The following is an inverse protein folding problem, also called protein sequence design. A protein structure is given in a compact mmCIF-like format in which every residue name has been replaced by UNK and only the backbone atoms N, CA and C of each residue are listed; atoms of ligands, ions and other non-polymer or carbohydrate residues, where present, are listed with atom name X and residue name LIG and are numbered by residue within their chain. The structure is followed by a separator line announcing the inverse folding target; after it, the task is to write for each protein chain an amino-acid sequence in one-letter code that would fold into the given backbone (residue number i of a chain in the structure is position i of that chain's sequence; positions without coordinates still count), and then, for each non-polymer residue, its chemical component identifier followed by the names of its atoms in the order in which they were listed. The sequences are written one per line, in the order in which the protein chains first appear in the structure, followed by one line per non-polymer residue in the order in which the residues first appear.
data_IF_086267700845
#
_entry.id   IF_086267700845
#
_cell.length_a   1.000
_cell.length_b   1.000
_cell.length_c   1.000
_cell.angle_alpha   90.00
_cell.angle_beta   90.00
_cell.angle_gamma   90.00
#
_symmetry.space_group_name_H-M   'P 1'
#
loop_
_entity.id
_entity.type
_entity.pdbx_description
1 polymer ?
#
# COMPACT_ATOMS: atom_id res chain seq x y z
N UNK A 1 30.17 14.46 9.00
CA UNK A 1 29.01 14.27 9.78
C UNK A 1 27.84 14.69 9.29
N UNK A 2 26.73 13.18 8.97
CA UNK A 2 25.69 12.95 8.22
C UNK A 2 24.52 13.31 9.35
N UNK A 3 24.07 15.27 9.03
CA UNK A 3 22.72 15.56 10.36
C UNK A 3 21.80 14.69 9.76
N UNK A 4 21.35 13.37 10.89
CA UNK A 4 20.45 12.78 10.90
C UNK A 4 19.19 13.88 11.33
N UNK A 5 18.59 14.66 10.57
CA UNK A 5 17.52 15.20 11.40
C UNK A 5 16.28 13.92 11.55
N UNK A 6 16.24 14.28 12.96
CA UNK A 6 15.68 13.33 13.68
C UNK A 6 14.51 14.30 13.18
N UNK A 7 13.19 13.70 13.02
CA UNK A 7 11.98 13.60 12.39
C UNK A 7 11.27 14.00 14.06
N UNK A 8 10.20 15.22 14.61
CA UNK A 8 9.82 15.40 14.98
C UNK A 8 8.59 14.16 14.91
N UNK A 9 7.74 13.83 16.59
CA UNK A 9 7.11 12.43 16.12
C UNK A 9 5.36 13.23 15.83
N UNK A 10 5.26 14.69 15.59
CA UNK A 10 4.30 15.23 15.42
C UNK A 10 4.26 15.56 14.04
N UNK A 11 5.22 16.12 13.49
CA UNK A 11 6.01 16.30 11.83
C UNK A 11 5.53 14.63 11.04
N UNK A 12 5.77 13.50 11.79
CA UNK A 12 6.18 12.21 10.92
C UNK A 12 4.65 11.54 11.40
N UNK A 13 3.87 11.98 12.50
CA UNK A 13 2.23 12.23 12.52
C UNK A 13 1.27 13.00 11.29
N UNK A 14 1.75 13.85 10.84
CA UNK A 14 1.03 14.72 9.67
C UNK A 14 1.93 14.31 8.31
N UNK A 15 3.02 14.04 8.65
CA UNK A 15 3.05 13.18 7.27
C UNK A 15 2.32 11.78 6.52
N UNK A 16 1.88 10.95 7.77
CA UNK A 16 1.65 10.09 7.29
C UNK A 16 0.32 10.06 7.30
N UNK A 17 -0.51 11.07 8.24
CA UNK A 17 -2.36 11.58 8.01
C UNK A 17 -1.80 12.04 6.45
N UNK A 18 -0.96 12.84 6.21
CA UNK A 18 -1.08 13.63 4.67
C UNK A 18 -1.21 11.75 3.29
N UNK A 19 0.01 11.39 3.41
CA UNK A 19 0.09 10.42 2.90
C UNK A 19 -1.17 9.37 2.74
N UNK A 20 -1.87 8.74 4.37
CA UNK A 20 -3.30 8.23 3.92
C UNK A 20 -4.63 9.10 3.38
N UNK A 21 -4.32 10.35 3.55
CA UNK A 21 -5.20 11.56 2.44
C UNK A 21 -5.29 10.99 1.32
N UNK A 22 -3.77 11.48 0.56
CA UNK A 22 -3.64 11.39 -0.70
C UNK A 22 -3.92 10.20 -1.65
N UNK A 23 -3.40 9.28 -0.90
CA UNK A 23 -3.54 7.62 -1.32
C UNK A 23 -5.20 7.59 -1.34
N UNK A 24 -6.09 8.00 -0.39
CA UNK A 24 -7.73 7.85 -0.69
C UNK A 24 -8.36 8.99 -1.52
N UNK A 25 -7.94 10.03 -1.60
CA UNK A 25 -8.73 11.12 -2.46
C UNK A 25 -8.96 10.69 -3.77
N UNK A 26 -8.32 10.12 -4.28
CA UNK A 26 -8.74 9.49 -5.89
C UNK A 26 -9.89 8.48 -5.97
N UNK A 27 -10.06 6.98 -5.20
CA UNK A 27 -10.86 6.06 -5.36
C UNK A 27 -12.13 6.96 -4.32
N UNK A 28 -11.72 7.85 -3.64
CA UNK A 28 -13.49 8.62 -2.78
C UNK A 28 -14.03 9.08 -3.65
N UNK A 29 -12.98 10.08 -4.42
CA UNK A 29 -13.73 11.36 -5.36
C UNK A 29 -14.51 9.89 -6.78
N UNK A 30 -13.61 9.23 -7.11
CA UNK A 30 -14.48 8.23 -8.21
C UNK A 30 -15.62 7.58 -7.53
N UNK A 31 -15.62 7.61 -6.46
CA UNK A 31 -17.04 6.71 -5.71
C UNK A 31 -17.96 7.90 -5.77
N UNK A 32 -17.57 8.93 -5.47
CA UNK A 32 -18.23 10.49 -5.26
C UNK A 32 -19.36 10.82 -6.94
N UNK A 33 -18.01 10.91 -7.91
CA UNK A 33 -18.59 10.97 -9.31
C UNK A 33 -19.14 9.35 -10.24
N UNK A 34 -19.26 8.77 -9.59
CA UNK A 34 -19.99 7.41 -9.84
C UNK A 34 -21.52 8.00 -9.34
N UNK A 35 -21.55 8.30 -8.02
CA UNK A 35 -23.36 8.14 -7.60
C UNK A 35 -23.82 9.94 -8.19
N UNK A 36 -22.94 10.77 -8.19
CA UNK A 36 -23.54 11.56 -8.70
C UNK A 36 -23.92 11.51 -10.37
N UNK A 37 -22.91 10.53 -11.56
CA UNK A 37 -24.04 10.02 -12.24
C UNK A 37 -25.30 8.92 -12.40
N UNK A 38 -25.14 8.25 -11.22
CA UNK A 38 -26.50 7.86 -11.31
C UNK A 38 -27.32 8.39 -10.65
N UNK A 39 -27.42 9.17 -10.18
CA UNK A 39 -28.43 10.73 -9.81
C UNK A 39 -28.97 11.12 -10.91
N UNK A 40 -28.44 11.66 -12.04
CA UNK A 40 -28.64 12.22 -13.25
C UNK A 40 -29.93 11.33 -14.00
N UNK A 41 -30.30 10.07 -13.66
CA UNK A 41 -31.03 8.76 -14.10
C UNK A 41 -30.54 8.57 -15.43
N UNK A 42 -29.20 8.01 -15.65
CA UNK A 42 -28.42 7.91 -16.64
C UNK A 42 -29.21 6.49 -17.67
N UNK A 43 -28.91 6.18 -18.77
CA UNK A 43 -29.54 4.62 -19.74
C UNK A 43 -28.55 3.66 -18.61
N UNK A 44 -29.33 2.61 -19.36
CA UNK A 44 -28.87 0.83 -18.77
C UNK A 44 -27.24 1.22 -18.64
N UNK A 45 -26.54 1.19 -19.80
CA UNK A 45 -25.41 0.82 -20.28
C UNK A 45 -24.74 2.34 -19.27
N UNK A 46 -25.17 3.70 -18.86
CA UNK A 46 -24.26 4.25 -17.79
C UNK A 46 -24.01 3.84 -16.95
N UNK A 47 -25.73 3.73 -16.08
CA UNK A 47 -26.12 2.85 -15.08
C UNK A 47 -24.67 1.92 -14.49
N UNK A 48 -24.91 1.12 -15.45
CA UNK A 48 -23.77 -0.13 -15.27
C UNK A 48 -22.38 0.50 -14.90
N UNK A 49 -21.70 1.03 -15.91
CA UNK A 49 -20.41 1.84 -15.79
C UNK A 49 -20.29 2.11 -14.94
N UNK A 50 -21.46 3.29 -14.09
CA UNK A 50 -21.55 4.14 -12.87
C UNK A 50 -20.91 3.05 -10.99
N UNK A 51 -21.93 1.63 -11.68
CA UNK A 51 -22.17 1.01 -10.43
C UNK A 51 -20.54 0.23 -10.58
N UNK A 52 -19.81 -0.48 -11.58
CA UNK A 52 -18.61 -0.96 -11.65
C UNK A 52 -18.10 -0.21 -11.43
N UNK A 53 -17.00 1.51 -11.31
CA UNK A 53 -16.87 2.64 -10.92
C UNK A 53 -16.68 2.27 -9.58
N UNK A 54 -17.72 2.65 -9.07
CA UNK A 54 -18.07 2.60 -7.60
C UNK A 54 -17.51 1.55 -6.85
N UNK A 55 -18.09 0.24 -7.36
CA UNK A 55 -17.57 -0.77 -7.21
C UNK A 55 -16.04 -0.91 -6.77
N UNK A 56 -15.36 -0.92 -7.59
CA UNK A 56 -13.86 -1.14 -8.58
C UNK A 56 -13.14 -0.01 -7.19
N UNK A 57 -13.64 1.31 -7.15
CA UNK A 57 -13.21 2.64 -6.18
C UNK A 57 -13.48 2.15 -4.84
N UNK A 58 -14.62 1.55 -4.00
CA UNK A 58 -14.71 1.05 -2.64
C UNK A 58 -13.43 0.02 -2.45
N UNK A 59 -13.52 -1.01 -3.86
CA UNK A 59 -12.53 -2.06 -3.41
C UNK A 59 -11.10 -1.43 -3.21
N UNK A 60 -10.35 -0.54 -3.71
CA UNK A 60 -9.71 -0.11 -3.98
C UNK A 60 -9.39 1.07 -2.86
N UNK A 61 -10.16 1.90 -2.20
CA UNK A 61 -10.05 2.59 -1.32
C UNK A 61 -10.12 1.65 0.39
N UNK A 62 -10.22 0.51 0.53
CA UNK A 62 -10.48 -0.19 1.87
C UNK A 62 -9.07 -0.82 1.49
N UNK A 63 -8.41 -1.44 0.42
CA UNK A 63 -7.67 -1.97 0.40
C UNK A 63 -6.58 -1.28 0.86
N UNK A 64 -6.58 0.36 0.10
CA UNK A 64 -5.52 1.42 0.90
C UNK A 64 -5.84 1.91 2.27
N UNK A 65 -7.03 1.67 2.71
CA UNK A 65 -7.12 1.60 4.48
C UNK A 65 -6.52 0.51 5.16
N UNK A 66 -6.48 -0.98 4.79
CA UNK A 66 -6.03 -1.86 5.05
C UNK A 66 -4.85 -1.96 5.25
N UNK A 67 -4.23 -1.16 4.01
CA UNK A 67 -2.69 -1.34 4.00
C UNK A 67 -1.96 -0.51 4.93
N UNK A 68 -2.75 0.78 5.20
CA UNK A 68 -1.85 2.44 5.67
C UNK A 68 -2.43 1.63 7.50
N UNK A 69 -3.03 0.72 7.72
CA UNK A 69 -3.68 -0.19 9.37
C UNK A 69 -2.55 -0.55 9.52
N UNK A 70 -2.00 -1.48 9.13
CA UNK A 70 -0.81 -2.31 9.03
C UNK A 70 0.64 -1.64 9.47
N UNK A 71 0.58 -0.71 8.11
CA UNK A 71 2.01 -0.39 7.76
C UNK A 71 1.92 0.77 8.86
N UNK A 72 1.38 1.25 9.09
CA UNK A 72 1.41 2.98 9.78
C UNK A 72 0.82 2.81 11.53
N UNK A 73 -0.03 1.78 11.40
CA UNK A 73 -1.13 1.65 12.83
C UNK A 73 0.25 1.50 13.85
N UNK A 74 -0.52 1.51 14.91
CA UNK A 74 0.45 1.54 16.28
C UNK A 74 0.97 0.19 16.65
N UNK A 75 2.22 0.21 17.18
CA UNK A 75 2.92 -1.19 17.27
C UNK A 75 2.42 -2.54 18.29
N UNK A 76 1.12 -1.63 18.84
CA UNK A 76 0.32 -2.89 19.95
C UNK A 76 1.07 -3.24 20.96
N UNK A 77 0.79 -4.22 21.56
CA UNK A 77 1.29 -4.79 22.50
C UNK A 77 2.60 -5.27 22.28
N UNK A 78 3.65 -5.25 23.28
CA UNK A 78 4.82 -6.13 22.49
C UNK A 78 4.77 -7.66 22.32
N UNK A 79 5.38 -8.13 21.48
CA UNK A 79 4.74 -9.02 21.00
C UNK A 79 3.85 -9.48 19.89
N UNK A 80 3.26 -8.89 19.97
CA UNK A 80 1.99 -8.71 18.87
C UNK A 80 2.91 -9.15 17.24
N UNK A 81 2.20 -10.22 16.64
CA UNK A 81 2.99 -10.91 15.50
C UNK A 81 1.63 -10.73 14.47
N UNK A 82 2.15 -10.83 12.95
CA UNK A 82 1.00 -10.99 12.17
C UNK A 82 1.74 -12.12 10.79
N UNK A 83 0.31 -12.92 10.43
CA UNK A 83 0.46 -13.84 9.57
C UNK A 83 1.11 -13.10 8.02
N UNK A 84 2.07 -13.44 7.77
CA UNK A 84 2.99 -13.00 6.46
C UNK A 84 1.95 -12.97 5.45
N UNK A 85 0.72 -14.08 5.79
CA UNK A 85 -0.07 -14.23 4.08
C UNK A 85 -1.17 -13.41 4.66
N UNK A 86 -1.41 -12.91 5.89
CA UNK A 86 -2.52 -11.75 5.77
C UNK A 86 -1.52 -10.30 5.32
N UNK A 87 -0.56 -10.05 5.65
CA UNK A 87 0.55 -8.96 5.13
C UNK A 87 0.53 -9.47 3.55
N UNK A 88 0.75 -9.95 3.14
CA UNK A 88 0.57 -10.12 1.45
C UNK A 88 -0.49 -10.18 0.52
N UNK A 89 -1.63 -10.60 1.43
CA UNK A 89 -2.97 -10.21 1.20
C UNK A 89 -3.38 -9.05 1.13
N UNK A 90 -2.74 -7.73 1.79
CA UNK A 90 -2.93 -6.88 2.09
C UNK A 90 -1.84 -5.60 0.80
N UNK A 91 -0.85 -6.28 0.79
CA UNK A 91 0.15 -5.85 0.19
C UNK A 91 -0.50 -5.80 -1.65
N UNK A 92 -0.82 -6.98 -1.58
CA UNK A 92 -1.37 -7.56 -3.14
C UNK A 92 -2.90 -6.49 -3.26
N UNK A 93 -3.62 -6.03 -2.58
CA UNK A 93 -5.04 -5.41 -2.73
C UNK A 93 -4.16 -3.70 -2.71
N UNK A 94 -3.42 -3.94 -2.05
CA UNK A 94 -3.10 -1.99 -2.22
C UNK A 94 -2.37 -1.97 -3.73
N UNK A 95 -1.51 -2.91 -4.50
CA UNK A 95 -0.48 -2.74 -5.49
C UNK A 95 -1.54 -3.06 -6.42
N UNK A 96 -2.54 -3.71 -6.21
CA UNK A 96 -3.80 -4.08 -7.40
C UNK A 96 -4.32 -2.75 -8.17
N UNK A 97 -4.10 -1.64 -7.26
CA UNK A 97 -4.42 -0.10 -8.54
C UNK A 97 -3.56 0.64 -8.52
N UNK A 98 -1.90 0.13 -8.51
CA UNK A 98 -1.10 0.98 -8.74
C UNK A 98 -0.19 0.23 -9.79
N UNK A 99 0.71 1.19 -10.78
CA UNK A 99 1.29 1.34 -11.51
C UNK A 99 2.26 -0.28 -11.44
N UNK A 100 2.75 -0.26 -10.76
CA UNK A 100 3.98 -1.49 -10.55
C UNK A 100 3.20 -2.61 -10.06
N UNK A 101 3.20 -4.17 -10.54
CA UNK A 101 3.12 -5.00 -9.83
C UNK A 101 4.10 -5.79 -8.43
N UNK A 102 2.92 -6.36 -7.72
CA UNK A 102 3.79 -7.05 -6.54
C UNK A 102 4.34 -8.70 -6.61
N UNK A 103 5.08 -9.16 -6.91
CA UNK A 103 5.96 -10.85 -6.76
C UNK A 103 6.16 -10.39 -5.62
N UNK A 104 4.97 -11.41 -4.77
CA UNK A 104 5.81 -11.87 -3.55
C UNK A 104 6.02 -13.33 -3.70
N UNK A 105 6.91 -13.75 -2.95
CA UNK A 105 7.61 -14.71 -2.93
C UNK A 105 8.27 -15.43 -1.11
N UNK A 106 7.54 -14.66 -0.30
CA UNK A 106 8.14 -14.95 1.03
C UNK A 106 7.04 -16.09 1.62
N UNK A 107 7.74 -16.91 2.33
CA UNK A 107 6.81 -18.07 3.03
C UNK A 107 5.91 -17.34 4.04
N UNK A 108 4.84 -18.57 3.70
CA UNK A 108 4.15 -18.18 5.52
C UNK A 108 4.63 -18.32 6.74
N UNK A 109 4.43 -17.45 7.19
CA UNK A 109 4.98 -18.01 8.63
C UNK A 109 4.28 -16.42 9.76
N UNK A 110 4.28 -16.42 11.25
CA UNK A 110 4.52 -14.92 12.10
C UNK A 110 5.25 -14.58 12.33
N UNK A 111 5.28 -13.40 11.82
CA UNK A 111 6.48 -12.50 12.16
C UNK A 111 6.26 -10.96 12.76
N UNK A 112 6.89 -11.12 13.71
CA UNK A 112 6.83 -9.70 14.57
C UNK A 112 6.00 -8.40 13.55
N UNK A 113 5.26 -7.73 13.97
CA UNK A 113 4.14 -7.00 13.76
C UNK A 113 5.39 -5.64 13.24
N UNK A 114 6.11 -5.15 14.00
CA UNK A 114 7.05 -4.13 13.59
C UNK A 114 8.26 -4.47 12.20
N UNK A 115 8.67 -5.86 12.18
CA UNK A 115 9.30 -6.13 10.69
C UNK A 115 8.29 -6.30 9.86
N UNK A 116 7.03 -6.73 9.98
CA UNK A 116 5.97 -6.70 8.78
C UNK A 116 5.42 -5.10 8.70
N UNK A 117 5.12 -4.35 9.27
CA UNK A 117 5.75 -2.93 8.79
C UNK A 117 6.59 -2.23 8.48
N UNK A 118 7.92 -2.49 8.55
CA UNK A 118 9.37 -2.33 8.07
C UNK A 118 9.11 -2.78 6.34
N UNK A 119 8.72 -3.97 6.74
CA UNK A 119 8.56 -4.69 5.03
C UNK A 119 7.36 -4.10 4.41
N UNK A 120 6.15 -3.64 4.65
CA UNK A 120 5.18 -2.98 4.24
C UNK A 120 5.37 -1.29 3.30
N UNK A 121 6.59 -0.77 4.26
CA UNK A 121 6.89 0.34 4.36
C UNK A 121 8.10 0.39 3.06
N UNK A 122 8.66 -0.38 3.42
CA UNK A 122 9.90 -0.73 1.94
C UNK A 122 9.51 -0.38 0.83
N UNK A 123 8.21 -1.98 0.35
CA UNK A 123 7.39 -1.83 -0.48
C UNK A 123 6.86 -0.72 -1.31
N UNK A 124 6.40 0.60 -0.44
CA UNK A 124 6.21 1.26 -0.60
C UNK A 124 7.26 2.66 -1.21
N UNK A 125 8.45 2.37 -0.70
CA UNK A 125 9.61 3.14 -0.87
C UNK A 125 10.12 2.74 -2.37
N UNK A 126 10.00 1.16 -2.57
CA UNK A 126 10.49 0.60 -3.95
C UNK A 126 9.46 1.46 -5.21
N UNK A 127 8.13 1.31 -4.62
CA UNK A 127 7.07 1.63 -5.53
C UNK A 127 7.33 3.29 -6.23
N UNK A 128 8.18 4.15 -5.46
CA UNK A 128 8.69 5.59 -6.11
C UNK A 128 10.15 5.15 -6.64
N UNK A 129 10.62 3.93 -6.54
CA UNK A 129 11.89 3.33 -7.71
C UNK A 129 11.24 3.45 -9.09
N UNK A 130 9.92 2.89 -9.38
CA UNK A 130 9.37 2.50 -10.60
C UNK A 130 7.56 3.34 -11.31
N UNK A 131 7.90 4.67 -10.92
CA UNK A 131 6.96 5.65 -11.40
C UNK A 131 6.32 5.48 -12.92
N UNK A 132 6.66 5.20 -13.66
CA UNK A 132 5.58 4.58 -14.79
C UNK A 132 5.43 2.65 -15.16
N UNK A 133 5.32 2.19 -13.65
CA UNK A 133 5.24 0.54 -13.55
C UNK A 133 6.16 0.24 -13.85
N UNK A 134 6.10 -1.13 -13.62
CA UNK A 134 7.01 -2.32 -13.73
C UNK A 134 6.99 -3.67 -12.42
N UNK A 135 7.87 -4.17 -12.30
CA UNK A 135 7.64 -5.47 -10.75
C UNK A 135 8.42 -4.77 -9.64
N UNK A 136 7.74 -5.22 -8.62
CA UNK A 136 8.38 -4.88 -7.08
C UNK A 136 8.38 -6.47 -6.69
N UNK A 137 9.81 -6.97 -6.67
CA UNK A 137 9.65 -8.13 -6.40
C UNK A 137 10.02 -8.39 -5.02
N UNK A 138 9.72 -9.26 -4.28
CA UNK A 138 10.14 -8.98 -2.49
C UNK A 138 10.63 -10.48 -2.18
N UNK A 139 11.54 -10.61 -1.54
CA UNK A 139 11.98 -12.10 -0.80
C UNK A 139 12.95 -11.90 0.17
N UNK A 140 12.70 -13.18 0.95
CA UNK A 140 13.85 -12.91 2.64
C UNK A 140 14.20 -14.22 2.71
N UNK A 141 15.54 -13.98 3.22
CA UNK A 141 16.63 -15.24 3.55
C UNK A 141 16.88 -15.07 4.91
N UNK A 142 16.87 -15.85 5.98
CA UNK A 142 16.60 -16.04 7.07
C UNK A 142 15.44 -16.22 7.69
N UNK A 143 15.31 -16.37 8.92
CA UNK A 143 13.55 -16.71 9.65
C UNK A 143 13.03 -15.35 9.57
N UNK A 144 11.72 -15.78 10.09
CA UNK A 144 10.80 -14.36 10.90
C UNK A 144 11.80 -14.24 11.99
N UNK A 145 12.46 -14.49 12.58
CA UNK A 145 13.14 -14.82 13.83
C UNK A 145 14.09 -13.49 13.59
N UNK A 146 14.89 -13.45 12.23
CA UNK A 146 15.85 -12.57 11.41
C UNK A 146 15.69 -12.22 10.26
N UNK A 147 14.93 -11.87 9.55
CA UNK A 147 14.52 -11.65 8.25
C UNK A 147 15.59 -10.68 7.94
N UNK A 148 16.17 -11.01 6.84
CA UNK A 148 16.69 -10.46 5.52
C UNK A 148 15.99 -9.84 4.58
N UNK A 149 15.27 -8.75 4.31
CA UNK A 149 14.49 -9.01 3.35
C UNK A 149 15.07 -8.13 1.90
N UNK A 150 15.17 -8.79 0.80
CA UNK A 150 15.28 -8.07 -0.51
C UNK A 150 14.30 -7.91 -0.98
N UNK A 151 14.29 -6.32 -1.68
CA UNK A 151 12.97 -5.88 -2.68
C UNK A 151 13.97 -5.37 -3.68
N UNK A 152 13.47 -5.96 -4.51
CA UNK A 152 13.70 -5.12 -6.15
C UNK A 152 12.87 -5.03 -7.31
N UNK A 153 13.11 -3.24 -7.62
CA UNK A 153 12.01 -2.88 -8.17
C UNK A 153 12.52 -2.26 -9.41
N UNK A 154 11.88 -3.04 -10.57
CA UNK A 154 12.52 -3.19 -12.09
C UNK A 154 11.31 -2.44 -13.00
N UNK A 155 11.46 -1.68 -14.31
CA UNK A 155 11.17 -0.97 -14.87
C UNK A 155 11.65 -0.09 -15.85
N UNK A 156 10.42 0.29 -16.57
CA UNK A 156 11.18 0.93 -17.68
C UNK A 156 12.15 2.47 -17.49
N UNK A 157 11.64 2.85 -16.30
CA UNK A 157 12.17 4.30 -16.16
C UNK A 157 12.53 3.86 -14.24
N UNK A 158 13.46 3.08 -14.07
CA UNK A 158 13.32 2.47 -12.56
C UNK A 158 14.55 3.58 -12.60
N UNK A 159 14.66 4.32 -10.75
CA UNK A 159 15.43 4.83 -10.32
C UNK A 159 15.82 4.70 -8.52
N UNK A 160 16.89 5.25 -8.20
CA UNK A 160 16.90 5.28 -6.93
C UNK A 160 15.73 6.15 -6.55
N UNK A 161 14.85 5.73 -5.16
CA UNK A 161 13.82 6.60 -4.49
C UNK A 161 14.73 7.51 -4.58
N UNK A 162 14.16 9.04 -4.09
CA UNK A 162 14.84 10.46 -3.74
C UNK A 162 14.49 10.51 -2.16
#
# INVERSE_FOLDING_TARGET
MTDTSEIAALELAALLCSRVCHDLVSPVGAIANGLELLDENPGEDMRGFAMDLIAKSARQASAKLQFARIAFGAAGSAGASIDLGDAEAVAKGYFAGEKPDLEWTLERAYMAKNKVKLLLNLLLIAATGVPRGGIIAVSMAGGAETPAFTIRATGPSARLPA
#
